data_IF_449569066504
#
_entry.id   IF_449569066504
#
_cell.length_a   1.000
_cell.length_b   1.000
_cell.length_c   1.000
_cell.angle_alpha   90.00
_cell.angle_beta   90.00
_cell.angle_gamma   90.00
#
_symmetry.space_group_name_H-M   'P 1'
#
loop_
_entity.id
_entity.type
_entity.pdbx_description
1 polymer ?
#
# COMPACT_ATOMS: atom_id res chain seq x y z
N UNK A 1 17.51 14.61 -18.35
CA UNK A 1 17.52 13.56 -17.23
C UNK A 1 16.38 13.29 -16.89
N UNK A 2 15.96 11.98 -17.03
CA UNK A 2 14.56 10.90 -16.15
C UNK A 2 14.12 11.21 -14.94
N UNK A 3 12.62 11.82 -14.88
CA UNK A 3 12.54 11.37 -13.10
C UNK A 3 11.90 10.54 -13.02
N UNK A 4 12.22 9.48 -12.23
CA UNK A 4 11.49 8.06 -11.95
C UNK A 4 10.46 8.30 -11.29
N UNK A 5 9.61 8.12 -11.46
CA UNK A 5 7.98 8.32 -10.65
C UNK A 5 7.91 6.94 -9.33
N UNK A 6 7.81 7.38 -8.07
CA UNK A 6 7.46 6.08 -7.66
C UNK A 6 6.55 5.15 -7.87
N UNK A 7 6.77 3.92 -7.48
CA UNK A 7 4.93 2.66 -7.81
C UNK A 7 4.46 2.48 -7.11
N UNK A 8 3.56 3.30 -6.76
CA UNK A 8 2.84 2.29 -5.80
C UNK A 8 1.24 1.28 -6.09
N UNK A 9 1.41 0.03 -5.58
CA UNK A 9 0.76 -0.92 -5.75
C UNK A 9 -0.67 -0.57 -4.66
N UNK A 10 -1.89 -1.17 -5.27
CA UNK A 10 -2.83 -0.61 -4.57
C UNK A 10 -3.54 -1.78 -4.47
N UNK A 11 -3.96 -2.41 -3.49
CA UNK A 11 -4.52 -3.38 -3.19
C UNK A 11 -6.07 -3.00 -2.79
N UNK A 12 -7.01 -3.19 -3.34
CA UNK A 12 -8.57 -3.15 -2.45
C UNK A 12 -9.45 -3.85 -3.31
N UNK A 13 -10.65 -4.34 -3.41
CA UNK A 13 -11.44 -5.20 -3.66
C UNK A 13 -12.46 -4.21 -4.32
N UNK A 14 -12.36 -2.85 -4.27
CA UNK A 14 -13.46 -2.06 -4.47
C UNK A 14 -13.38 -1.21 -5.80
N UNK A 15 -14.29 -1.21 -7.01
CA UNK A 15 -13.82 -0.94 -7.96
C UNK A 15 -13.99 0.55 -7.94
N UNK A 16 -14.22 1.36 -7.36
CA UNK A 16 -14.67 2.56 -7.56
C UNK A 16 -13.72 2.70 -6.69
N UNK A 17 -13.13 2.37 -5.50
CA UNK A 17 -11.93 3.05 -4.80
C UNK A 17 -10.51 2.77 -5.64
N UNK A 18 -10.31 1.77 -6.20
CA UNK A 18 -9.35 1.61 -7.18
C UNK A 18 -8.82 2.37 -8.44
N UNK A 19 -10.20 3.20 -8.59
CA UNK A 19 -10.34 3.93 -10.10
C UNK A 19 -10.35 5.42 -9.09
N UNK A 20 -10.90 5.88 -7.94
CA UNK A 20 -10.70 7.28 -7.84
C UNK A 20 -9.42 7.61 -6.99
N UNK A 21 -8.84 6.62 -6.44
CA UNK A 21 -7.91 6.59 -5.82
C UNK A 21 -6.57 6.55 -6.78
N UNK A 22 -6.54 5.67 -7.43
CA UNK A 22 -5.80 5.58 -8.56
C UNK A 22 -5.41 6.55 -9.22
N UNK A 23 -6.70 7.51 -9.69
CA UNK A 23 -6.24 8.83 -10.57
C UNK A 23 -5.90 9.53 -9.60
N UNK A 24 -6.16 10.07 -8.77
CA UNK A 24 -5.42 10.70 -7.62
C UNK A 24 -4.35 10.54 -7.26
N UNK A 25 -3.79 9.51 -7.11
CA UNK A 25 -2.26 9.24 -6.66
C UNK A 25 -1.66 9.55 -8.32
N UNK A 26 -1.87 8.69 -9.57
CA UNK A 26 -1.28 10.14 -10.72
C UNK A 26 -1.56 10.57 -11.02
N UNK A 27 -2.48 11.81 -10.46
CA UNK A 27 -2.41 12.90 -10.19
C UNK A 27 -1.47 13.88 -9.67
N UNK A 28 -1.07 13.16 -8.55
CA UNK A 28 0.32 13.60 -7.46
C UNK A 28 1.37 13.06 -7.86
N UNK A 29 1.59 12.23 -8.73
CA UNK A 29 3.05 12.09 -9.22
C UNK A 29 3.34 10.38 -9.42
N UNK A 30 2.54 9.51 -8.76
CA UNK A 30 3.17 8.15 -8.87
C UNK A 30 2.16 7.68 -9.70
N UNK A 31 3.19 6.54 -10.31
CA UNK A 31 2.91 5.15 -10.97
C UNK A 31 2.22 4.27 -10.16
N UNK A 32 0.80 4.21 -10.93
CA UNK A 32 -0.08 3.41 -9.80
C UNK A 32 -0.29 2.37 -10.40
N UNK A 33 -0.36 0.89 -10.14
CA UNK A 33 -0.76 -0.18 -10.21
C UNK A 33 -1.91 -0.71 -9.47
N UNK A 34 -2.93 -1.15 -10.01
CA UNK A 34 -3.61 -2.19 -9.35
C UNK A 34 -4.29 -3.43 -8.78
N UNK A 35 -5.08 -3.68 -8.08
CA UNK A 35 -4.47 -5.63 -7.42
C UNK A 35 -6.17 -5.61 -7.14
N UNK A 36 -7.55 -6.36 -7.32
CA UNK A 36 -8.80 -6.28 -6.59
C UNK A 36 -8.85 -7.51 -5.75
N UNK A 37 -7.32 -8.51 -5.51
CA UNK A 37 -7.59 -9.31 -4.40
C UNK A 37 -6.21 -9.26 -3.84
N UNK A 38 -6.36 -9.58 -2.88
CA UNK A 38 -4.71 -10.34 -2.11
C UNK A 38 -4.29 -11.42 -2.86
N UNK A 39 -4.19 -12.19 -3.29
CA UNK A 39 -3.76 -13.00 -4.17
C UNK A 39 -2.88 -12.18 -5.42
N UNK A 40 -3.62 -11.37 -6.58
CA UNK A 40 -3.29 -11.21 -7.39
C UNK A 40 -2.12 -10.01 -6.75
N UNK A 41 -2.50 -9.05 -5.82
CA UNK A 41 -1.57 -8.01 -4.98
C UNK A 41 -0.39 -8.95 -4.78
N UNK A 42 -0.45 -10.07 -4.54
CA UNK A 42 0.75 -10.28 -4.07
C UNK A 42 1.83 -11.33 -5.16
N UNK A 43 1.07 -11.64 -6.06
CA UNK A 43 1.60 -11.52 -7.37
C UNK A 43 2.08 -10.44 -8.07
N UNK A 44 1.80 -9.34 -8.03
CA UNK A 44 2.03 -8.11 -8.57
C UNK A 44 2.94 -7.78 -7.92
N UNK A 45 3.21 -7.87 -6.66
CA UNK A 45 4.00 -7.12 -5.67
C UNK A 45 5.54 -7.82 -5.93
N UNK A 46 5.48 -9.09 -6.15
CA UNK A 46 6.50 -10.05 -6.53
C UNK A 46 7.23 -9.85 -8.13
N UNK A 47 6.31 -9.67 -8.88
CA UNK A 47 6.62 -9.24 -10.17
C UNK A 47 7.21 -7.54 -10.58
N UNK A 48 6.52 -7.44 -9.80
CA UNK A 48 7.02 -5.36 -10.64
C UNK A 48 7.77 -4.88 -9.33
N UNK A 49 7.62 -5.33 -8.12
CA UNK A 49 8.77 -4.83 -7.54
C UNK A 49 8.48 -3.48 -7.01
N UNK A 50 6.95 -2.77 -6.51
CA UNK A 50 6.54 -1.44 -6.56
C UNK A 50 7.37 -1.01 -4.90
N UNK A 51 7.62 0.69 -5.03
CA UNK A 51 7.66 1.03 -4.13
C UNK A 51 7.20 0.97 -2.74
N UNK A 52 5.84 1.06 -2.86
CA UNK A 52 5.19 0.97 -1.64
C UNK A 52 3.94 -0.01 -1.80
N UNK A 53 3.20 -0.39 -1.36
CA UNK A 53 1.90 -1.10 -1.20
C UNK A 53 0.27 -0.73 -0.29
N UNK A 54 -0.13 -0.26 -1.31
CA UNK A 54 -1.49 0.46 0.04
C UNK A 54 -2.41 -0.39 -0.05
N UNK A 55 -2.89 -1.01 0.98
CA UNK A 55 -3.66 -2.45 0.73
C UNK A 55 -4.66 -2.52 2.37
N UNK A 56 -6.25 -2.30 1.59
CA UNK A 56 -7.16 -2.30 2.23
C UNK A 56 -7.11 -3.48 3.27
N UNK A 57 -7.25 -3.21 4.60
CA UNK A 57 -7.46 -4.34 5.60
C UNK A 57 -8.35 -5.34 5.25
N UNK A 58 -9.67 -4.64 5.16
CA UNK A 58 -11.22 -5.98 4.82
C UNK A 58 -11.21 -5.87 3.31
N UNK A 59 -11.05 -7.39 2.98
CA UNK A 59 -11.07 -7.66 1.86
C UNK A 59 -11.64 -9.07 2.37
N UNK A 60 -12.36 -9.59 1.07
CA UNK A 60 -13.39 -10.64 1.12
C UNK A 60 -12.55 -12.33 1.54
N UNK A 61 -11.94 -12.16 0.98
CA UNK A 61 -10.80 -13.87 0.71
C UNK A 61 -9.66 -13.48 1.57
N UNK A 62 -8.46 -12.70 1.15
CA UNK A 62 -7.75 -12.86 1.99
C UNK A 62 -7.30 -11.48 2.53
N UNK A 63 -7.32 -11.28 3.91
CA UNK A 63 -7.17 -10.10 4.90
C UNK A 63 -6.12 -9.49 4.33
N UNK A 64 -6.29 -8.19 4.59
CA UNK A 64 -5.17 -7.33 4.38
C UNK A 64 -3.84 -7.60 4.84
N UNK A 65 -4.40 -8.09 6.60
CA UNK A 65 -2.93 -8.24 7.36
C UNK A 65 -2.61 -9.68 6.78
N UNK A 66 -3.49 -10.26 6.24
CA UNK A 66 -2.59 -11.84 6.12
C UNK A 66 -1.76 -11.48 4.39
N UNK A 67 -2.63 -10.33 3.48
CA UNK A 67 -1.45 -9.87 2.68
C UNK A 67 -0.04 -9.39 2.80
N UNK A 68 -0.12 -8.57 4.17
CA UNK A 68 1.38 -7.85 4.62
C UNK A 68 1.95 -8.96 5.01
N UNK A 69 1.37 -9.84 6.04
CA UNK A 69 2.45 -11.42 6.57
C UNK A 69 2.99 -12.18 5.42
N UNK A 70 2.04 -12.32 3.99
CA UNK A 70 3.05 -12.68 3.03
C UNK A 70 4.11 -12.28 2.50
N UNK A 71 3.99 -10.41 2.27
CA UNK A 71 5.09 -9.91 1.94
C UNK A 71 6.33 -9.72 2.59
N UNK A 72 5.68 -9.82 3.92
CA UNK A 72 7.11 -9.76 4.97
C UNK A 72 7.55 -10.63 4.91
N UNK A 73 6.88 -11.82 4.61
CA UNK A 73 7.40 -13.49 4.68
C UNK A 73 8.45 -13.79 3.52
N UNK A 74 8.30 -12.87 2.16
CA UNK A 74 8.80 -13.47 1.08
C UNK A 74 10.16 -12.17 1.07
N UNK A 75 11.50 -12.94 0.78
CA UNK A 75 12.46 -11.61 0.68
C UNK A 75 12.32 -11.14 -0.82
N UNK A 76 11.77 -11.72 -1.34
CA UNK A 76 11.51 -10.64 -2.85
C UNK A 76 10.56 -9.31 -2.69
N UNK A 77 9.60 -9.34 -1.47
CA UNK A 77 9.07 -8.56 -1.30
C UNK A 77 8.87 -7.85 0.11
N UNK A 78 9.73 -8.28 1.17
CA UNK A 78 10.02 -7.71 2.71
C UNK A 78 10.14 -6.37 2.70
N UNK A 79 10.96 -5.84 1.99
CA UNK A 79 11.63 -4.76 2.30
C UNK A 79 10.55 -3.23 1.68
N UNK A 80 9.51 -3.87 1.04
CA UNK A 80 8.30 -2.52 0.64
C UNK A 80 7.88 -2.15 1.39
N UNK A 81 7.31 -1.10 1.60
CA UNK A 81 6.52 -0.69 3.12
C UNK A 81 5.10 -0.63 2.43
N UNK A 82 4.40 -0.90 3.22
CA UNK A 82 3.08 -1.19 3.46
C UNK A 82 2.17 -0.31 4.33
N UNK A 83 1.08 -0.07 3.49
CA UNK A 83 0.46 1.60 4.49
C UNK A 83 -1.10 0.81 4.50
N UNK A 84 -1.99 0.36 5.58
CA UNK A 84 -2.87 -0.07 5.27
C UNK A 84 -4.25 1.71 5.26
N UNK A 85 -4.84 0.87 4.35
CA UNK A 85 -6.02 1.57 4.04
C UNK A 85 -7.65 1.23 4.88
N UNK A 86 -7.95 1.65 6.09
CA UNK A 86 -8.96 0.73 6.74
C UNK A 86 -9.72 2.17 7.43
N UNK A 87 -11.26 1.25 7.70
CA UNK A 87 -12.50 2.06 8.27
C UNK A 87 -12.27 2.40 9.56
N UNK A 88 -12.78 3.23 9.80
CA UNK A 88 -13.42 3.53 11.64
C UNK A 88 -13.86 2.16 12.43
N UNK A 89 -13.20 2.23 13.56
CA UNK A 89 -13.25 0.91 14.12
C UNK A 89 -12.83 -0.59 13.88
N UNK A 90 -11.57 -0.49 13.20
CA UNK A 90 -11.23 -1.46 13.14
C UNK A 90 -9.52 -1.73 13.26
N UNK A 91 -9.74 -1.01 14.94
CA UNK A 91 -8.71 -0.54 15.79
C UNK A 91 -7.48 -2.18 15.82
N UNK A 92 -7.94 -3.21 16.10
CA UNK A 92 -7.51 -4.45 16.51
C UNK A 92 -6.69 -5.07 15.06
N UNK A 93 -7.61 -4.76 13.80
CA UNK A 93 -6.82 -5.28 12.53
C UNK A 93 -5.53 -4.28 12.54
N UNK A 94 -5.82 -3.07 12.84
CA UNK A 94 -4.76 -2.07 12.38
C UNK A 94 -3.42 -2.71 13.48
N UNK A 95 -3.87 -2.88 14.84
CA UNK A 95 -2.74 -2.87 15.96
C UNK A 95 -2.13 -4.76 15.33
N UNK A 96 -2.69 -5.38 14.50
CA UNK A 96 -2.30 -6.76 13.83
C UNK A 96 -1.74 -6.55 12.96
N UNK A 97 -1.95 -5.60 12.31
CA UNK A 97 -0.80 -5.09 10.68
C UNK A 97 0.40 -4.51 11.26
N UNK A 98 -0.04 -3.84 12.17
CA UNK A 98 1.54 -2.90 12.57
C UNK A 98 2.46 -3.97 13.16
N UNK A 99 1.56 -5.10 14.11
CA UNK A 99 3.08 -5.77 14.51
C UNK A 99 3.11 -6.82 13.79
N UNK A 100 2.70 -6.80 12.30
CA UNK A 100 3.33 -8.04 11.12
C UNK A 100 4.02 -6.63 10.52
N UNK A 101 4.55 -5.89 10.05
CA UNK A 101 5.53 -4.82 9.48
C UNK A 101 5.18 -3.68 8.70
N UNK A 102 3.47 -3.48 8.84
CA UNK A 102 3.26 -2.46 7.87
C UNK A 102 3.98 -0.53 8.73
N UNK A 103 3.96 -0.04 8.00
CA UNK A 103 4.61 1.35 8.39
C UNK A 103 3.37 1.88 8.99
N UNK A 104 2.75 2.36 8.58
CA UNK A 104 1.19 3.33 8.89
C UNK A 104 -0.07 2.66 8.56
N UNK A 105 -0.84 3.65 8.59
CA UNK A 105 -2.37 3.41 8.34
C UNK A 105 -3.14 4.65 8.31
N UNK A 106 -3.78 4.37 7.33
CA UNK A 106 -4.69 5.72 6.90
C UNK A 106 -6.15 5.19 7.02
N UNK A 107 -7.07 6.45 7.99
CA UNK A 107 -8.58 5.31 8.22
C UNK A 107 -9.14 6.68 7.25
N UNK A 108 -10.74 5.53 6.67
CA UNK A 108 -11.27 6.09 5.86
C UNK A 108 -12.42 6.64 6.33
N UNK A 109 -13.28 8.29 5.78
CA UNK A 109 -12.48 8.62 5.35
C UNK A 109 -11.18 9.65 5.66
N UNK A 110 -10.51 9.72 4.08
CA UNK A 110 -9.01 10.37 4.23
C UNK A 110 -9.04 11.74 3.71
N UNK A 111 -8.00 12.19 4.19
CA UNK A 111 -8.15 13.71 2.92
C UNK A 111 -6.78 13.18 1.85
N UNK A 112 -7.15 13.70 0.85
CA UNK A 112 -6.21 13.85 -0.01
C UNK A 112 -4.83 14.26 -0.08
N UNK A 113 -4.84 15.32 0.77
CA UNK A 113 -3.40 15.60 1.13
C UNK A 113 -2.89 14.91 2.38
N UNK A 114 -3.37 14.31 2.86
CA UNK A 114 -3.07 13.30 3.90
C UNK A 114 -1.93 12.32 3.61
N UNK A 115 -2.73 11.43 2.43
CA UNK A 115 -2.79 10.57 2.07
C UNK A 115 -1.28 10.42 1.27
N UNK A 116 -1.38 11.82 0.02
CA UNK A 116 -0.07 12.23 -0.81
C UNK A 116 0.91 12.22 0.88
N UNK A 117 0.71 12.76 1.77
CA UNK A 117 2.23 13.20 2.96
C UNK A 117 2.50 12.12 3.41
N UNK A 118 1.63 11.27 3.70
CA UNK A 118 2.38 9.80 4.45
C UNK A 118 2.83 8.57 3.39
N UNK A 119 2.05 8.83 1.87
CA UNK A 119 2.80 8.30 0.92
C UNK A 119 4.30 8.52 0.81
N UNK A 120 4.20 9.93 0.70
CA UNK A 120 5.93 10.85 0.46
C UNK A 120 7.20 10.53 1.49
N UNK A 121 6.10 10.86 3.15
CA UNK A 121 6.54 10.71 4.32
C UNK A 121 7.76 8.77 4.32
N UNK A 122 7.23 8.48 3.76
CA UNK A 122 6.76 6.62 4.11
C UNK A 122 8.07 6.34 2.69
N UNK A 123 7.79 6.49 1.52
CA UNK A 123 9.24 6.32 0.57
C UNK A 123 10.41 7.48 0.94
N UNK A 124 10.48 8.34 1.40
CA UNK A 124 11.41 9.17 2.46
C UNK A 124 12.34 8.03 2.67
N UNK A 125 12.08 7.50 4.00
CA UNK A 125 12.44 6.60 4.99
C UNK A 125 12.86 5.33 3.81
N UNK A 126 12.30 4.73 3.11
CA UNK A 126 12.94 3.39 2.34
C UNK A 126 13.35 3.97 1.18
N UNK A 127 13.38 5.02 0.20
CA UNK A 127 14.58 5.61 -0.70
C UNK A 127 15.74 6.34 -0.25
N UNK A 128 15.94 6.51 0.66
CA UNK A 128 17.25 7.12 1.19
C UNK A 128 18.85 6.33 0.22
N UNK A 129 19.42 6.67 -0.75
CA UNK A 129 20.70 6.20 -0.56
C UNK A 129 21.09 5.94 0.62
N UNK A 130 21.91 4.54 0.45
CA UNK A 130 22.88 3.80 1.10
C UNK A 130 24.22 4.67 1.12
N UNK A 131 24.41 4.85 2.25
CA UNK A 131 25.68 5.34 2.48
C UNK A 131 27.43 4.31 2.03
#
# INVERSE_FOLDING_TARGET
>A
METHKPTVLLIDDELSIRKTLGRRLERDGFRVITAESGEEGLRIAEEQLPNLVLLDIMMPKMKGRDVCARLKANPKTQRIPVIFLTALGLADHIQAGMSLGAEDYIVKPFDAGELKERITICLARHNTPPK
#
